data_IF_990663946967
#
_entry.id   IF_990663946967
#
_cell.length_a   1.000
_cell.length_b   1.000
_cell.length_c   1.000
_cell.angle_alpha   90.00
_cell.angle_beta   90.00
_cell.angle_gamma   90.00
#
_symmetry.space_group_name_H-M   'P 1'
#
loop_
_entity.id
_entity.type
_entity.pdbx_description
1 polymer ?
#
# COMPACT_ATOMS: atom_id res chain seq x y z
N UNK A 1 17.33 11.00 -4.01
CA UNK A 1 16.44 10.89 -4.93
C UNK A 1 15.20 12.06 -4.54
N UNK A 2 15.05 13.28 -4.80
CA UNK A 2 14.09 13.95 -5.31
C UNK A 2 12.84 13.12 -4.71
N UNK A 3 11.95 13.56 -3.60
CA UNK A 3 10.47 13.34 -3.60
C UNK A 3 9.42 14.19 -4.38
N UNK A 4 8.78 13.46 -5.18
CA UNK A 4 8.18 14.53 -6.20
C UNK A 4 6.56 14.46 -5.59
N UNK A 5 6.38 13.51 -5.01
CA UNK A 5 4.82 13.46 -4.48
C UNK A 5 4.72 12.52 -3.14
N UNK A 6 4.01 13.16 -2.39
CA UNK A 6 3.33 12.51 -0.86
C UNK A 6 2.27 12.15 -0.42
N UNK A 7 1.68 11.28 -0.33
CA UNK A 7 0.05 10.75 0.31
C UNK A 7 0.05 10.55 1.49
N UNK A 8 -0.24 11.09 2.96
CA UNK A 8 -0.38 10.64 4.30
C UNK A 8 -1.39 10.33 4.50
N UNK A 9 -1.21 9.75 5.78
CA UNK A 9 -2.92 9.21 6.31
C UNK A 9 -3.81 8.46 5.64
N UNK A 10 -3.37 7.24 4.71
CA UNK A 10 -3.72 6.84 3.96
C UNK A 10 -4.46 5.64 4.60
N UNK A 11 -4.96 4.92 4.79
CA UNK A 11 -6.23 4.30 5.47
C UNK A 11 -6.73 3.10 4.57
N UNK A 12 -6.21 2.26 5.11
CA UNK A 12 -5.23 0.62 4.49
C UNK A 12 -5.92 -0.28 5.30
N UNK A 13 -6.92 -1.18 4.60
CA UNK A 13 -7.82 -2.27 5.76
C UNK A 13 -6.89 -3.22 5.34
N UNK A 14 -6.55 -4.17 5.85
CA UNK A 14 -6.16 -5.92 5.33
C UNK A 14 -6.37 -6.74 6.44
N UNK A 15 -7.06 -8.25 5.39
CA UNK A 15 -7.22 -8.76 6.29
C UNK A 15 -6.06 -9.54 6.58
N UNK A 16 -5.70 -9.99 8.17
CA UNK A 16 -4.84 -10.74 8.17
C UNK A 16 -4.69 -12.63 7.86
N UNK A 17 -3.85 -13.04 6.56
CA UNK A 17 -4.19 -14.29 6.00
C UNK A 17 -4.02 -15.11 6.68
N UNK A 18 -5.35 -15.69 7.94
CA UNK A 18 -5.22 -16.62 8.43
C UNK A 18 -5.50 -17.58 7.57
N UNK A 19 -4.54 -18.41 7.03
CA UNK A 19 -4.49 -19.59 5.83
C UNK A 19 -5.42 -20.04 6.25
N UNK A 20 -6.75 -20.46 5.47
CA UNK A 20 -7.67 -21.21 5.71
C UNK A 20 -7.15 -22.70 5.12
N UNK A 21 -6.71 -23.48 6.75
CA UNK A 21 -6.29 -24.90 6.32
C UNK A 21 -7.87 -25.33 6.24
N UNK A 22 -7.62 -26.44 5.07
CA UNK A 22 -8.99 -26.81 4.52
C UNK A 22 -9.53 -27.72 6.14
N UNK A 23 -11.11 -26.78 6.47
CA UNK A 23 -11.41 -27.68 7.48
C UNK A 23 -13.14 -28.76 6.99
N UNK A 24 -12.51 -29.66 7.64
CA UNK A 24 -13.20 -31.24 7.38
C UNK A 24 -15.11 -30.97 7.47
N UNK A 25 -15.78 -31.33 6.98
CA UNK A 25 -17.03 -31.55 6.98
C UNK A 25 -17.50 -31.35 8.12
N UNK A 26 -18.23 -30.55 8.96
CA UNK A 26 -18.61 -30.57 10.27
C UNK A 26 -18.32 -29.53 11.46
N UNK A 27 -16.85 -28.98 10.54
CA UNK A 27 -16.21 -27.92 11.91
C UNK A 27 -16.95 -26.44 11.51
N UNK A 28 -17.50 -25.75 12.69
CA UNK A 28 -17.86 -24.70 12.91
C UNK A 28 -17.21 -23.42 12.20
N UNK A 29 -17.68 -22.82 10.92
CA UNK A 29 -16.86 -21.92 10.45
C UNK A 29 -15.61 -20.82 10.90
N UNK A 30 -14.47 -20.90 10.63
CA UNK A 30 -13.88 -20.25 11.18
C UNK A 30 -14.17 -18.68 11.67
N UNK A 31 -14.38 -18.28 12.63
CA UNK A 31 -14.50 -17.26 12.94
C UNK A 31 -13.86 -15.33 11.84
N UNK A 32 -14.55 -14.62 11.55
CA UNK A 32 -14.20 -13.90 10.62
C UNK A 32 -12.55 -13.04 10.74
N UNK A 33 -11.93 -13.20 9.61
CA UNK A 33 -10.70 -13.09 9.71
C UNK A 33 -10.60 -11.65 10.14
N UNK A 34 -9.35 -11.15 11.41
CA UNK A 34 -9.22 -10.00 12.23
C UNK A 34 -8.68 -9.05 11.25
N UNK A 35 -9.84 -8.03 10.64
CA UNK A 35 -9.53 -6.94 9.50
C UNK A 35 -8.33 -5.99 10.30
N UNK A 36 -6.99 -5.72 10.00
CA UNK A 36 -6.01 -5.08 10.43
C UNK A 36 -6.59 -3.78 9.61
N UNK A 37 -6.67 -2.32 10.30
CA UNK A 37 -6.83 -0.92 9.97
C UNK A 37 -5.22 -0.45 10.49
N UNK A 38 -4.51 0.14 9.29
CA UNK A 38 -3.08 0.67 9.34
C UNK A 38 -3.51 1.77 8.56
N UNK A 39 -2.33 2.75 9.37
CA UNK A 39 -2.12 4.26 8.21
C UNK A 39 -0.64 4.24 7.74
N UNK A 40 -0.75 4.28 6.74
CA UNK A 40 -0.06 4.11 5.59
C UNK A 40 0.69 5.81 5.13
N UNK A 41 1.68 5.95 5.25
CA UNK A 41 2.26 7.41 4.35
C UNK A 41 3.15 6.70 3.09
N UNK A 42 2.86 6.77 1.84
CA UNK A 42 3.37 6.80 0.42
C UNK A 42 3.78 7.93 -0.12
N UNK A 43 4.73 7.47 -0.78
CA UNK A 43 5.65 8.96 -1.49
C UNK A 43 6.11 7.99 -3.03
N UNK A 44 6.10 8.94 -3.88
CA UNK A 44 6.61 9.14 -5.09
C UNK A 44 7.68 9.48 -5.03
N UNK A 45 9.24 8.72 -5.30
CA UNK A 45 10.63 9.23 -5.55
C UNK A 45 10.90 9.47 -7.21
N UNK A 46 12.22 10.42 -7.43
CA UNK A 46 11.98 10.04 -8.81
C UNK A 46 13.69 9.91 -8.56
N UNK A 47 14.24 8.78 -9.73
CA UNK A 47 15.69 8.87 -9.78
C UNK A 47 16.14 8.88 -10.97
N UNK A 48 16.72 9.95 -11.33
CA UNK A 48 17.51 10.17 -12.65
C UNK A 48 18.11 9.38 -12.82
N UNK A 49 17.67 9.17 -14.45
CA UNK A 49 18.12 8.10 -15.29
C UNK A 49 17.32 6.39 -15.49
N UNK A 50 16.66 6.49 -13.79
CA UNK A 50 16.48 4.46 -13.51
C UNK A 50 14.67 5.07 -13.62
N UNK A 51 14.42 5.36 -12.99
CA UNK A 51 12.97 5.85 -12.87
C UNK A 51 12.37 6.80 -12.40
N UNK A 52 10.55 6.02 -11.23
CA UNK A 52 10.19 6.66 -10.32
C UNK A 52 9.44 5.57 -9.35
N UNK A 53 10.12 5.91 -7.88
CA UNK A 53 10.08 4.66 -7.00
C UNK A 53 8.85 5.02 -6.37
N UNK A 54 7.79 3.94 -6.14
CA UNK A 54 6.23 4.48 -5.68
C UNK A 54 6.50 3.14 -4.24
N UNK A 55 6.93 3.96 -3.53
CA UNK A 55 7.09 3.77 -1.74
C UNK A 55 6.07 3.78 -0.68
N UNK A 56 5.61 2.71 -0.16
CA UNK A 56 4.89 2.93 1.41
C UNK A 56 5.51 2.50 2.40
N UNK A 57 4.84 3.10 3.52
CA UNK A 57 5.42 2.33 4.87
C UNK A 57 4.14 2.49 5.45
N UNK A 58 3.76 1.63 6.44
CA UNK A 58 2.63 2.33 7.81
C UNK A 58 3.13 2.60 8.85
N UNK A 59 2.83 3.58 9.10
CA UNK A 59 3.33 4.27 10.96
C UNK A 59 2.93 3.55 11.83
N UNK A 60 2.16 2.20 12.16
CA UNK A 60 1.62 1.56 13.03
C UNK A 60 2.62 0.46 12.63
N UNK A 61 3.40 -0.02 11.89
CA UNK A 61 3.99 -1.53 11.70
C UNK A 61 5.06 -1.26 10.52
N UNK A 62 6.49 -0.72 10.84
CA UNK A 62 7.08 -0.30 9.81
C UNK A 62 7.87 -1.45 9.12
N UNK A 63 7.05 -2.78 9.44
CA UNK A 63 7.61 -3.95 8.62
C UNK A 63 6.51 -3.69 7.56
N UNK A 64 5.84 -3.21 7.55
CA UNK A 64 4.52 -3.19 6.63
C UNK A 64 4.71 -1.95 5.77
N UNK A 65 6.08 -2.31 5.07
CA UNK A 65 6.53 -1.25 4.13
C UNK A 65 7.09 -1.88 2.65
N UNK A 66 7.30 -1.31 1.48
CA UNK A 66 7.59 -1.73 0.47
C UNK A 66 7.56 -0.85 -0.83
N UNK A 67 8.56 -0.90 -1.50
CA UNK A 67 8.70 -0.04 -2.65
C UNK A 67 9.07 -0.94 -3.92
N UNK A 68 8.11 0.04 -5.02
CA UNK A 68 8.05 -0.32 -6.29
C UNK A 68 8.68 0.55 -7.53
N UNK A 69 9.04 -0.08 -8.90
CA UNK A 69 9.46 0.69 -9.34
C UNK A 69 9.27 0.76 -10.63
N UNK A 70 8.77 1.76 -11.40
CA UNK A 70 7.82 2.60 -12.49
C UNK A 70 8.44 3.09 -13.80
N UNK A 71 8.22 3.14 -14.74
CA UNK A 71 8.84 3.66 -15.67
C UNK A 71 8.62 5.12 -16.38
N UNK A 72 7.22 5.38 -15.61
CA UNK A 72 6.81 7.00 -15.44
C UNK A 72 5.82 7.40 -14.37
N UNK A 73 5.93 8.66 -13.84
CA UNK A 73 5.07 9.34 -12.91
C UNK A 73 3.80 8.45 -12.94
N UNK A 74 3.10 8.73 -14.26
CA UNK A 74 1.77 7.76 -14.40
C UNK A 74 1.64 6.65 -13.80
N UNK A 75 2.24 5.78 -14.49
CA UNK A 75 2.35 4.54 -13.50
C UNK A 75 2.32 4.27 -12.40
N UNK A 76 3.13 4.99 -11.44
CA UNK A 76 3.38 5.19 -10.15
C UNK A 76 2.34 5.71 -9.40
N UNK A 77 1.59 6.43 -10.20
CA UNK A 77 -0.10 6.85 -9.69
C UNK A 77 -0.96 6.10 -10.01
N UNK A 78 -1.15 5.48 -11.15
CA UNK A 78 -1.82 4.61 -10.84
C UNK A 78 -1.85 3.26 -10.29
N UNK A 79 -0.78 2.92 -10.29
CA UNK A 79 -0.47 1.51 -9.28
C UNK A 79 -1.16 2.11 -7.54
N UNK A 80 -0.87 3.26 -7.64
CA UNK A 80 -1.25 4.05 -6.03
C UNK A 80 -2.60 4.04 -5.82
N UNK A 81 -3.62 4.45 -7.04
CA UNK A 81 -4.90 4.42 -6.85
C UNK A 81 -5.41 3.02 -7.22
N UNK A 82 -5.07 2.27 -7.90
CA UNK A 82 -5.18 0.78 -7.84
C UNK A 82 -4.72 -0.09 -6.87
N UNK A 83 -3.94 0.19 -5.70
CA UNK A 83 -3.27 -0.65 -4.46
C UNK A 83 -4.01 0.26 -3.03
N UNK A 84 -4.73 1.56 -3.15
CA UNK A 84 -4.92 2.05 -2.21
C UNK A 84 -5.95 3.39 -2.53
N UNK A 85 -6.51 3.18 -3.48
CA UNK A 85 -7.44 4.78 -3.72
C UNK A 85 -6.81 5.46 -3.80
N UNK A 86 -5.64 6.06 -3.56
CA UNK A 86 -5.12 7.49 -3.78
C UNK A 86 -5.33 7.89 -5.50
N UNK A 87 -6.16 9.21 -5.13
CA UNK A 87 -6.77 9.15 -6.54
C UNK A 87 -6.09 10.46 -6.39
N UNK A 88 -5.63 11.75 -7.64
CA UNK A 88 -5.04 12.68 -7.78
C UNK A 88 -4.88 13.76 -7.01
N UNK A 89 -6.43 13.78 -6.13
CA UNK A 89 -6.63 15.21 -5.33
C UNK A 89 -6.04 14.87 -3.94
N UNK A 90 -5.44 13.63 -3.41
CA UNK A 90 -4.55 13.05 -2.48
C UNK A 90 -3.28 13.29 -2.36
N UNK A 91 -2.65 13.75 -3.17
CA UNK A 91 -1.01 14.23 -3.15
C UNK A 91 -1.14 15.45 -3.29
N UNK A 92 -0.11 15.35 -1.90
CA UNK A 92 0.40 16.64 -1.59
C UNK A 92 1.78 16.86 -2.78
N UNK A 93 2.00 17.97 -3.08
CA UNK A 93 3.78 18.37 -4.29
C UNK A 93 4.57 18.58 -2.74
N UNK A 94 5.55 18.02 -2.72
CA UNK A 94 6.68 18.03 -2.34
C UNK A 94 7.36 19.30 -2.75
#
# INVERSE_FOLDING_TARGET
MPLLKQATCIRYEYADRSESCWLPAGSDSPSPTPTRRITLDVTIEYEPGDGFILAYSAREDPTFAYDDWFGSLSAAEAAAEEMFGIGPDRWDKA
#
